data_IF_355902092334
#
_entry.id   IF_355902092334
#
_cell.length_a   1.000
_cell.length_b   1.000
_cell.length_c   1.000
_cell.angle_alpha   90.00
_cell.angle_beta   90.00
_cell.angle_gamma   90.00
#
_symmetry.space_group_name_H-M   'P 1'
#
loop_
_entity.id
_entity.type
_entity.pdbx_description
1 polymer ?
#
# COMPACT_ATOMS: atom_id res chain seq x y z
N UNK A 1 18.08 -10.13 4.23
CA UNK A 1 19.54 -10.44 3.20
C UNK A 1 19.60 -12.00 3.30
N UNK A 2 19.18 -12.92 2.75
CA UNK A 2 19.87 -14.04 2.59
C UNK A 2 19.19 -15.10 3.05
N UNK A 3 18.08 -15.23 3.57
CA UNK A 3 17.50 -16.35 4.26
C UNK A 3 16.59 -17.11 3.48
N UNK A 4 15.78 -16.06 2.18
CA UNK A 4 15.54 -17.18 1.24
C UNK A 4 16.14 -18.00 0.53
N UNK A 5 17.19 -18.14 0.56
CA UNK A 5 18.51 -18.95 -0.24
C UNK A 5 18.82 -20.01 0.44
N UNK A 6 18.82 -20.00 1.83
CA UNK A 6 19.46 -20.90 2.69
C UNK A 6 18.59 -22.00 2.92
N UNK A 7 17.55 -22.47 2.76
CA UNK A 7 16.60 -23.18 3.01
C UNK A 7 16.51 -24.36 1.89
N UNK A 8 16.11 -23.42 0.90
CA UNK A 8 16.83 -24.43 -1.21
C UNK A 8 18.21 -25.08 -1.16
N UNK A 9 19.05 -24.18 -0.61
CA UNK A 9 20.42 -25.08 -0.06
C UNK A 9 20.31 -26.22 0.60
N UNK A 10 19.79 -26.08 1.61
CA UNK A 10 19.86 -27.12 2.95
C UNK A 10 19.52 -28.54 2.87
N UNK A 11 19.18 -28.57 1.46
CA UNK A 11 18.44 -29.68 0.86
C UNK A 11 19.98 -31.00 0.26
N UNK A 12 20.65 -29.64 -0.29
CA UNK A 12 21.93 -30.14 -0.63
C UNK A 12 22.75 -30.82 0.34
N UNK A 13 22.70 -32.10 0.57
CA UNK A 13 23.49 -33.10 1.55
C UNK A 13 24.70 -33.60 1.04
N UNK A 14 25.99 -32.58 1.27
CA UNK A 14 27.25 -33.08 1.04
C UNK A 14 27.42 -34.19 2.07
N UNK A 15 27.97 -35.13 1.74
CA UNK A 15 28.99 -35.57 2.33
C UNK A 15 30.16 -35.57 3.47
N UNK A 16 30.11 -34.51 3.75
CA UNK A 16 31.11 -33.86 4.18
C UNK A 16 30.65 -33.23 5.67
N UNK A 17 29.81 -33.51 6.36
CA UNK A 17 29.31 -32.42 7.50
C UNK A 17 28.42 -31.75 7.96
N UNK A 18 28.21 -30.49 8.99
CA UNK A 18 27.36 -29.49 9.01
C UNK A 18 28.22 -28.08 8.32
N UNK A 19 27.74 -27.57 7.42
CA UNK A 19 28.41 -26.50 6.78
C UNK A 19 28.78 -25.90 8.19
N UNK A 20 29.74 -24.62 8.38
CA UNK A 20 29.73 -23.42 9.23
C UNK A 20 29.08 -22.47 8.17
N UNK A 21 28.29 -21.69 9.09
CA UNK A 21 27.21 -20.60 8.21
C UNK A 21 27.93 -19.80 7.77
N UNK A 22 27.85 -19.74 6.44
CA UNK A 22 28.78 -19.17 5.45
C UNK A 22 28.55 -17.95 5.54
N UNK A 23 28.59 -16.56 4.93
CA UNK A 23 27.51 -15.43 4.18
C UNK A 23 27.11 -15.94 2.45
N UNK A 24 25.59 -15.81 2.47
CA UNK A 24 24.88 -16.23 1.55
C UNK A 24 25.53 -15.25 0.64
N UNK A 25 26.11 -14.69 0.05
CA UNK A 25 27.52 -14.51 -0.86
C UNK A 25 28.36 -15.59 -1.12
N UNK A 26 28.83 -15.81 -0.24
CA UNK A 26 30.06 -16.61 -0.25
C UNK A 26 29.84 -18.07 -0.85
N UNK A 27 28.48 -18.57 -0.41
CA UNK A 27 27.56 -19.82 -0.57
C UNK A 27 27.15 -19.82 -2.08
N UNK A 28 26.81 -18.62 -2.64
CA UNK A 28 26.36 -18.67 -3.70
C UNK A 28 27.63 -18.74 -4.75
N UNK A 29 28.59 -17.76 -4.42
CA UNK A 29 29.90 -17.93 -5.24
C UNK A 29 30.52 -18.82 -5.17
N UNK A 30 30.76 -19.85 -4.12
CA UNK A 30 31.25 -21.43 -4.15
C UNK A 30 30.36 -22.08 -5.30
N UNK A 31 29.29 -22.39 -5.36
CA UNK A 31 28.09 -23.01 -5.63
C UNK A 31 28.26 -22.79 -7.44
N UNK A 32 28.44 -21.27 -7.88
CA UNK A 32 28.95 -21.13 -8.85
C UNK A 32 30.53 -21.51 -9.71
N UNK A 33 31.21 -21.27 -8.85
CA UNK A 33 32.79 -21.79 -9.00
C UNK A 33 33.11 -23.41 -8.55
N UNK A 34 32.62 -23.77 -7.70
CA UNK A 34 32.57 -25.23 -8.09
C UNK A 34 31.31 -26.53 -8.57
N UNK A 35 31.07 -26.46 -9.76
CA UNK A 35 30.01 -27.14 -10.57
C UNK A 35 30.29 -28.83 -10.53
N UNK A 36 31.52 -29.35 -10.12
CA UNK A 36 31.33 -30.58 -9.80
C UNK A 36 31.08 -31.08 -8.71
N UNK A 37 30.77 -30.20 -7.45
CA UNK A 37 30.97 -30.90 -6.05
C UNK A 37 29.49 -30.81 -5.42
N UNK A 38 28.58 -29.47 -6.80
CA UNK A 38 27.36 -28.97 -6.11
C UNK A 38 26.43 -29.18 -7.53
N UNK A 39 25.58 -30.30 -7.04
CA UNK A 39 24.78 -29.92 -8.05
C UNK A 39 23.26 -29.20 -7.45
N UNK A 40 22.70 -28.24 -8.33
CA UNK A 40 22.30 -27.27 -7.74
C UNK A 40 20.66 -27.51 -8.87
N UNK A 41 19.62 -28.02 -8.26
CA UNK A 41 18.05 -27.84 -9.43
C UNK A 41 17.69 -26.56 -8.51
N UNK A 42 17.45 -25.88 -9.87
CA UNK A 42 16.78 -24.56 -9.16
C UNK A 42 15.14 -25.11 -9.66
N UNK A 43 14.06 -24.66 -9.24
CA UNK A 43 12.79 -24.55 -9.66
C UNK A 43 12.89 -23.06 -11.01
N UNK A 44 11.58 -23.93 -11.90
CA UNK A 44 11.40 -22.86 -12.80
C UNK A 44 11.33 -21.21 -12.54
N UNK A 45 10.44 -20.91 -11.45
CA UNK A 45 9.97 -19.72 -11.09
C UNK A 45 11.11 -19.19 -10.02
N UNK A 46 11.95 -19.96 -9.62
CA UNK A 46 13.11 -19.17 -8.93
C UNK A 46 14.16 -19.14 -10.09
N UNK A 47 14.19 -19.37 -11.21
CA UNK A 47 15.46 -18.94 -12.16
C UNK A 47 14.30 -17.78 -13.06
N UNK A 48 13.43 -17.76 -12.97
CA UNK A 48 13.21 -16.52 -13.26
C UNK A 48 13.63 -15.19 -12.72
N UNK A 49 13.17 -15.64 -11.18
CA UNK A 49 12.95 -14.22 -10.21
C UNK A 49 14.71 -14.14 -10.51
N UNK A 50 15.68 -15.04 -10.46
CA UNK A 50 17.24 -14.77 -10.19
C UNK A 50 18.01 -13.79 -11.55
N UNK A 51 17.59 -14.65 -12.71
CA UNK A 51 17.79 -13.56 -13.93
C UNK A 51 16.98 -12.06 -13.84
N UNK A 52 16.01 -12.12 -13.88
CA UNK A 52 15.31 -10.65 -13.69
C UNK A 52 16.62 -10.14 -12.71
N UNK A 53 16.62 -10.46 -11.14
CA UNK A 53 18.00 -9.93 -10.18
C UNK A 53 19.26 -9.29 -10.65
N UNK A 54 19.63 -10.51 -11.98
CA UNK A 54 21.17 -10.19 -12.39
C UNK A 54 21.03 -9.44 -13.32
N UNK A 55 19.90 -9.06 -14.11
CA UNK A 55 19.80 -8.27 -15.34
C UNK A 55 19.64 -6.96 -15.15
N UNK A 56 18.24 -7.13 -13.98
CA UNK A 56 17.80 -5.21 -13.87
C UNK A 56 18.33 -5.12 -12.37
N UNK A 57 19.00 -5.87 -11.58
CA UNK A 57 18.80 -5.73 -10.12
C UNK A 57 17.81 -5.26 -9.08
N UNK A 58 16.83 -5.94 -9.92
CA UNK A 58 15.47 -5.67 -9.48
C UNK A 58 14.31 -6.95 -9.66
N UNK A 59 13.39 -7.06 -8.84
CA UNK A 59 12.40 -8.33 -9.88
C UNK A 59 11.18 -8.07 -9.25
N UNK A 60 9.94 -7.03 -10.21
CA UNK A 60 8.65 -7.91 -9.52
C UNK A 60 8.20 -8.95 -9.66
N UNK A 61 8.12 -9.63 -8.40
CA UNK A 61 7.88 -11.32 -8.43
C UNK A 61 6.26 -11.43 -8.93
N UNK A 62 5.51 -10.62 -8.84
CA UNK A 62 4.24 -10.86 -8.90
C UNK A 62 4.09 -10.61 -10.30
N UNK A 63 4.37 -9.32 -10.87
CA UNK A 63 4.58 -9.94 -12.42
C UNK A 63 5.03 -10.68 -13.28
N UNK A 64 6.71 -11.14 -12.71
CA UNK A 64 6.98 -12.45 -13.16
C UNK A 64 6.24 -13.58 -13.41
N UNK A 65 5.31 -13.82 -11.80
CA UNK A 65 4.47 -15.05 -11.13
C UNK A 65 3.41 -14.98 -12.78
N UNK A 66 2.76 -13.42 -12.63
CA UNK A 66 2.00 -13.40 -14.05
C UNK A 66 2.01 -13.90 -15.18
N UNK A 67 3.98 -13.58 -15.72
CA UNK A 67 3.76 -14.09 -17.21
C UNK A 67 4.13 -15.59 -17.57
N UNK A 68 4.72 -16.04 -16.30
CA UNK A 68 4.95 -17.41 -16.27
C UNK A 68 3.38 -18.11 -16.15
N UNK A 69 2.24 -17.78 -15.71
CA UNK A 69 0.74 -17.90 -15.61
C UNK A 69 0.40 -18.20 -16.54
N UNK A 70 0.53 -16.87 -17.39
CA UNK A 70 0.17 -16.43 -18.83
C UNK A 70 0.46 -17.49 -19.91
N UNK A 71 1.50 -17.80 -19.67
CA UNK A 71 2.72 -18.97 -20.60
C UNK A 71 2.01 -20.35 -20.36
N UNK A 72 1.92 -20.67 -19.22
CA UNK A 72 0.68 -22.25 -19.00
C UNK A 72 -0.46 -22.23 -19.75
N UNK A 73 -1.15 -20.93 -19.37
CA UNK A 73 -2.70 -20.82 -20.08
C UNK A 73 -2.35 -21.09 -21.71
N UNK A 74 -1.49 -20.33 -22.25
CA UNK A 74 -1.38 -20.37 -23.55
C UNK A 74 -0.66 -21.69 -24.04
N UNK A 75 -0.34 -22.59 -23.07
CA UNK A 75 0.37 -23.82 -23.52
C UNK A 75 1.76 -24.30 -24.27
N UNK A 76 2.34 -22.47 -24.21
CA UNK A 76 3.30 -22.23 -24.55
C UNK A 76 4.89 -22.33 -23.84
N UNK A 77 4.69 -23.42 -22.65
CA UNK A 77 5.60 -23.82 -21.45
C UNK A 77 5.87 -25.26 -21.32
N UNK A 78 7.19 -25.67 -21.15
CA UNK A 78 7.34 -27.14 -20.55
C UNK A 78 7.44 -27.33 -19.51
N UNK A 79 7.20 -25.92 -18.79
CA UNK A 79 8.20 -25.39 -17.47
C UNK A 79 7.04 -26.25 -16.20
N UNK A 80 5.68 -25.87 -16.03
CA UNK A 80 4.63 -26.56 -15.69
C UNK A 80 3.28 -26.96 -16.77
N UNK A 81 2.83 -28.35 -16.17
CA UNK A 81 1.72 -28.51 -16.50
C UNK A 81 0.65 -28.03 -16.44
N UNK A 82 0.55 -27.59 -15.04
CA UNK A 82 -0.69 -26.83 -14.13
C UNK A 82 0.17 -25.48 -13.65
N UNK A 83 -0.96 -24.94 -13.27
CA UNK A 83 -0.61 -23.53 -12.48
C UNK A 83 -0.13 -23.88 -11.10
N UNK A 84 -0.70 -25.13 -10.71
CA UNK A 84 -0.58 -25.65 -9.34
C UNK A 84 1.25 -25.71 -8.38
N UNK A 85 2.08 -25.86 -9.71
CA UNK A 85 3.54 -26.26 -9.52
C UNK A 85 4.07 -24.91 -9.22
N UNK A 86 3.42 -23.67 -10.10
CA UNK A 86 3.96 -22.26 -9.95
C UNK A 86 3.14 -21.68 -8.51
N UNK A 87 2.02 -22.00 -8.39
CA UNK A 87 1.57 -21.75 -7.41
C UNK A 87 2.08 -21.79 -5.74
N UNK A 88 2.81 -23.42 -5.82
CA UNK A 88 3.19 -23.35 -4.67
C UNK A 88 4.90 -23.16 -4.70
N UNK A 89 5.75 -23.04 -5.64
CA UNK A 89 6.49 -21.70 -5.73
C UNK A 89 6.33 -20.38 -4.76
N UNK A 90 5.53 -19.91 -5.65
CA UNK A 90 5.18 -18.33 -4.94
C UNK A 90 4.86 -18.50 -3.58
N UNK A 91 3.99 -19.69 -3.21
CA UNK A 91 3.64 -19.89 -1.64
C UNK A 91 4.60 -19.77 -1.09
N UNK A 92 6.11 -20.35 -1.44
CA UNK A 92 7.60 -20.17 -0.58
C UNK A 92 7.69 -19.19 -0.40
N UNK A 93 7.94 -18.17 -1.49
CA UNK A 93 8.36 -16.41 -1.98
C UNK A 93 7.41 -16.17 -0.45
N UNK A 94 6.27 -15.98 -0.66
CA UNK A 94 5.10 -15.64 -0.25
C UNK A 94 5.88 -15.90 1.20
N UNK A 95 5.60 -17.20 1.76
CA UNK A 95 6.21 -17.36 3.65
C UNK A 95 7.32 -16.53 3.74
N UNK A 96 8.68 -16.77 2.63
CA UNK A 96 9.92 -16.27 3.38
C UNK A 96 9.86 -14.59 3.21
N UNK A 97 9.24 -14.34 2.62
CA UNK A 97 8.59 -12.24 2.73
C UNK A 97 7.87 -12.16 3.91
N UNK A 98 6.98 -12.94 4.16
CA UNK A 98 6.27 -12.88 5.44
C UNK A 98 7.38 -13.21 6.95
N UNK A 99 8.00 -14.24 6.72
CA UNK A 99 9.21 -14.28 7.89
C UNK A 99 10.16 -12.83 7.91
N UNK A 100 10.86 -12.36 6.93
CA UNK A 100 11.54 -11.07 6.47
C UNK A 100 10.66 -10.16 7.07
N UNK A 101 9.24 -9.63 6.73
CA UNK A 101 9.10 -8.41 6.76
C UNK A 101 8.45 -8.47 8.83
N UNK A 102 7.83 -9.18 8.64
CA UNK A 102 7.55 -9.85 10.33
C UNK A 102 9.28 -9.33 11.57
N UNK A 103 10.27 -9.67 11.02
CA UNK A 103 11.22 -9.47 11.41
C UNK A 103 11.96 -7.91 11.61
N UNK A 104 11.97 -7.41 10.57
CA UNK A 104 11.68 -5.54 10.22
C UNK A 104 10.63 -5.02 10.53
N UNK A 105 9.59 -5.62 10.94
CA UNK A 105 8.55 -4.82 11.61
C UNK A 105 8.84 -5.14 13.23
N UNK A 106 9.33 -6.59 13.67
CA UNK A 106 9.53 -5.89 15.08
C UNK A 106 10.88 -5.37 15.38
N UNK A 107 11.78 -5.02 14.42
CA UNK A 107 13.41 -4.57 14.68
C UNK A 107 13.12 -3.17 14.19
N UNK A 108 12.74 -2.59 13.28
CA UNK A 108 12.79 -1.54 12.36
C UNK A 108 11.64 -0.37 12.68
N UNK A 109 10.36 -0.89 12.68
CA UNK A 109 8.81 -0.05 12.96
C UNK A 109 8.81 0.37 14.13
N UNK A 110 9.34 1.63 14.46
CA UNK A 110 9.53 1.14 16.02
C UNK A 110 9.28 3.18 16.43
N UNK A 111 8.44 3.86 17.43
CA UNK A 111 8.27 5.12 17.48
C UNK A 111 9.27 5.65 17.02
N UNK A 112 10.43 5.58 17.76
CA UNK A 112 11.49 6.56 17.60
C UNK A 112 12.58 6.35 16.52
N UNK A 113 11.70 5.99 15.19
CA UNK A 113 12.00 6.23 13.56
C UNK A 113 11.07 7.16 12.47
N UNK A 114 10.24 7.40 13.26
CA UNK A 114 9.11 8.56 12.51
C UNK A 114 9.96 9.48 11.91
N UNK A 115 10.02 9.75 10.82
CA UNK A 115 10.02 10.53 10.29
C UNK A 115 9.26 12.07 10.45
N UNK A 116 9.77 13.11 11.06
CA UNK A 116 8.89 14.37 11.08
C UNK A 116 8.51 15.09 9.59
N UNK A 117 9.24 14.93 8.98
CA UNK A 117 8.94 15.67 7.55
C UNK A 117 7.73 14.93 6.85
N UNK A 118 7.81 13.76 6.94
CA UNK A 118 6.89 12.68 6.18
C UNK A 118 5.24 12.98 7.41
N UNK A 119 5.37 12.82 8.59
CA UNK A 119 4.78 13.41 9.74
C UNK A 119 3.78 14.79 9.22
N UNK A 120 4.43 15.65 9.10
CA UNK A 120 4.22 17.36 8.48
C UNK A 120 3.35 17.07 7.34
N UNK A 121 4.16 16.16 6.63
CA UNK A 121 3.00 15.94 5.40
C UNK A 121 1.61 15.52 5.59
N UNK A 122 2.00 14.69 5.91
CA UNK A 122 0.58 13.91 6.52
C UNK A 122 -0.42 14.66 6.94
N UNK A 123 -0.25 15.50 7.72
CA UNK A 123 -1.12 16.38 8.34
C UNK A 123 -1.47 18.04 7.88
N UNK A 124 -0.91 18.11 6.63
CA UNK A 124 -0.53 19.50 6.07
C UNK A 124 -2.22 19.81 5.38
N UNK A 125 -2.28 21.31 5.50
CA UNK A 125 -3.57 21.52 5.23
C UNK A 125 -3.77 21.09 3.37
N UNK A 126 -5.16 21.50 2.90
CA UNK A 126 -5.01 21.52 1.72
C UNK A 126 -4.67 22.50 1.09
N UNK A 127 -4.19 22.60 -0.58
CA UNK A 127 -3.65 23.14 -0.87
C UNK A 127 -4.55 23.86 -1.73
N UNK A 128 -4.93 24.76 -1.93
CA UNK A 128 -6.23 25.67 -2.53
C UNK A 128 -6.40 25.46 -4.36
N UNK A 129 -4.75 25.82 -4.55
CA UNK A 129 -4.03 26.31 -5.98
C UNK A 129 -4.09 24.59 -6.36
N UNK A 130 -4.38 23.36 -5.77
CA UNK A 130 -4.72 22.01 -6.12
C UNK A 130 -6.08 21.86 -6.29
N UNK A 131 -6.64 22.42 -6.14
CA UNK A 131 -7.85 21.98 -6.36
C UNK A 131 -8.23 22.21 -7.75
N UNK A 132 -9.28 21.02 -8.47
CA UNK A 132 -9.34 21.04 -9.64
C UNK A 132 -10.67 22.42 -9.67
N UNK A 133 -10.86 22.61 -11.35
CA UNK A 133 -12.15 23.68 -11.47
C UNK A 133 -13.03 22.93 -11.03
N UNK A 134 -13.17 21.41 -11.32
CA UNK A 134 -14.50 20.78 -11.10
C UNK A 134 -14.71 20.31 -9.67
N UNK A 135 -13.78 20.70 -9.01
CA UNK A 135 -13.48 20.09 -7.64
C UNK A 135 -14.19 21.16 -6.96
N UNK A 136 -14.17 22.89 -7.74
CA UNK A 136 -14.31 24.26 -7.05
C UNK A 136 -15.10 24.28 -5.96
N UNK A 137 -16.41 23.49 -6.68
CA UNK A 137 -17.54 23.96 -6.24
C UNK A 137 -18.36 23.07 -4.92
N UNK A 138 -17.51 22.00 -5.14
CA UNK A 138 -17.42 21.34 -3.62
C UNK A 138 -16.87 21.70 -2.74
N UNK A 139 -15.68 22.08 -2.81
CA UNK A 139 -14.95 23.08 -1.90
C UNK A 139 -15.44 23.91 -1.46
N UNK A 140 -16.03 24.96 -2.16
CA UNK A 140 -16.43 25.67 -1.47
C UNK A 140 -17.71 25.64 -0.49
N UNK A 141 -18.38 24.50 -1.12
CA UNK A 141 -19.48 24.13 -0.12
C UNK A 141 -18.69 23.58 1.22
N UNK A 142 -17.90 22.95 0.92
CA UNK A 142 -16.99 22.55 2.68
C UNK A 142 -16.55 23.51 3.53
N UNK A 143 -15.89 24.61 2.59
CA UNK A 143 -15.63 26.21 3.18
C UNK A 143 -16.66 26.73 4.06
N UNK A 144 -17.61 27.03 3.26
CA UNK A 144 -18.57 27.62 3.97
C UNK A 144 -19.58 26.87 4.89
N UNK A 145 -19.51 25.40 5.15
CA UNK A 145 -20.07 24.42 6.11
C UNK A 145 -19.17 24.37 7.21
N UNK A 146 -18.02 24.51 7.00
CA UNK A 146 -16.67 24.72 8.12
C UNK A 146 -16.67 26.64 8.95
N UNK A 147 -16.93 26.91 8.18
CA UNK A 147 -17.05 28.77 8.66
C UNK A 147 -18.46 28.55 9.38
N UNK A 148 -19.67 27.82 8.82
CA UNK A 148 -20.71 28.20 9.73
C UNK A 148 -20.54 27.15 11.04
N UNK A 149 -19.79 25.85 11.11
CA UNK A 149 -19.38 25.64 12.16
C UNK A 149 -18.73 26.22 13.05
N UNK A 150 -17.72 26.99 13.06
CA UNK A 150 -16.88 27.50 13.76
C UNK A 150 -17.82 29.20 14.15
N UNK A 151 -18.43 29.52 13.03
CA UNK A 151 -19.71 30.79 13.32
C UNK A 151 -20.49 30.32 14.22
N UNK A 152 -20.99 29.19 14.77
CA UNK A 152 -21.67 28.58 15.74
C UNK A 152 -21.53 27.56 16.70
N UNK A 153 -20.34 27.98 17.24
CA UNK A 153 -19.22 27.15 18.06
C UNK A 153 -20.08 27.39 19.01
N UNK A 154 -21.24 28.43 19.59
CA UNK A 154 -21.09 28.31 20.73
C UNK A 154 -22.98 27.35 21.33
N UNK A 155 -23.69 26.91 19.93
CA UNK A 155 -24.52 25.93 19.90
C UNK A 155 -24.02 24.78 20.91
N UNK A 156 -24.88 24.19 21.33
CA UNK A 156 -24.50 23.20 22.29
C UNK A 156 -24.72 21.85 20.99
N UNK A 157 -25.08 22.01 19.87
CA UNK A 157 -25.02 21.13 18.54
C UNK A 157 -23.36 21.20 17.87
N UNK A 158 -22.78 22.23 17.62
CA UNK A 158 -21.93 22.85 16.88
C UNK A 158 -20.22 22.47 18.11
N UNK A 159 -20.81 23.05 19.12
CA UNK A 159 -19.89 22.74 20.16
C UNK A 159 -18.72 22.04 20.90
N UNK A 160 -19.65 20.99 20.46
CA UNK A 160 -18.98 19.46 20.45
C UNK A 160 -18.10 19.10 19.48
N UNK A 161 -18.62 19.06 18.34
CA UNK A 161 -18.21 18.99 16.87
C UNK A 161 -16.83 19.76 17.35
N UNK A 162 -16.58 20.68 16.77
CA UNK A 162 -16.06 22.03 16.25
C UNK A 162 -14.41 22.14 17.34
N UNK A 163 -15.13 21.85 18.87
CA UNK A 163 -13.74 21.58 19.82
C UNK A 163 -13.30 20.29 19.86
N UNK A 164 -13.89 19.13 19.28
CA UNK A 164 -13.28 18.46 19.02
C UNK A 164 -12.54 17.70 18.41
N UNK A 165 -12.72 18.43 16.99
CA UNK A 165 -12.01 18.50 15.72
C UNK A 165 -10.93 19.69 15.89
N UNK A 166 -10.81 20.41 17.10
CA UNK A 166 -9.70 21.69 17.01
C UNK A 166 -9.12 20.37 18.29
N UNK A 167 -9.27 20.07 18.93
CA UNK A 167 -8.63 18.97 19.81
C UNK A 167 -7.58 18.03 19.50
N UNK A 168 -8.54 17.20 18.21
CA UNK A 168 -8.08 16.23 17.77
C UNK A 168 -6.90 16.98 16.62
N UNK A 169 -6.72 17.95 16.24
CA UNK A 169 -5.91 18.64 15.41
C UNK A 169 -4.85 19.57 15.80
N UNK A 170 -4.84 19.85 17.34
CA UNK A 170 -4.06 20.12 17.72
C UNK A 170 -4.08 21.59 17.74
N UNK A 171 -5.48 22.54 17.44
CA UNK A 171 -5.41 23.72 16.79
C UNK A 171 -6.16 24.69 17.91
N UNK A 172 -5.87 25.81 18.17
CA UNK A 172 -6.36 26.82 19.32
C UNK A 172 -8.09 27.43 19.01
N UNK A 173 -9.02 26.94 19.53
CA UNK A 173 -10.44 26.82 18.94
C UNK A 173 -10.90 28.57 19.25
N UNK A 174 -9.86 29.32 20.18
CA UNK A 174 -10.18 30.62 20.75
C UNK A 174 -9.25 31.67 19.19
N UNK A 175 -8.24 30.86 18.59
CA UNK A 175 -7.58 31.77 17.12
C UNK A 175 -7.87 31.82 16.40
N UNK A 176 -8.89 30.56 16.08
CA UNK A 176 -9.84 30.11 14.83
C UNK A 176 -11.02 31.28 14.77
N UNK A 177 -11.78 31.48 16.16
CA UNK A 177 -12.81 32.11 16.35
C UNK A 177 -12.76 33.43 16.27
N UNK A 178 -11.39 34.06 16.91
CA UNK A 178 -11.12 35.36 16.25
C UNK A 178 -10.72 35.96 14.74
N UNK A 179 -10.13 34.69 14.21
CA UNK A 179 -10.03 34.69 12.56
C UNK A 179 -11.16 35.14 11.87
N UNK A 180 -12.61 34.06 12.26
CA UNK A 180 -13.43 34.72 11.72
C UNK A 180 -14.39 36.00 11.90
N UNK A 181 -13.90 36.21 12.93
CA UNK A 181 -14.50 37.54 13.19
C UNK A 181 -13.90 38.82 12.27
N UNK A 182 -12.71 38.37 11.91
CA UNK A 182 -12.15 39.71 11.12
C UNK A 182 -12.31 39.21 9.96
N UNK A 183 -12.90 38.14 9.66
CA UNK A 183 -12.95 37.62 7.87
C UNK A 183 -14.00 37.09 7.40
N UNK A 184 -14.77 37.42 6.25
CA UNK A 184 -15.50 36.83 5.61
C UNK A 184 -14.65 35.34 4.13
N UNK A 185 -15.53 34.64 4.31
CA UNK A 185 -14.90 33.69 3.69
C UNK A 185 -15.30 33.65 1.97
N UNK A 186 -16.60 34.03 2.26
CA UNK A 186 -17.63 34.09 1.29
C UNK A 186 -17.28 35.41 0.26
N UNK A 187 -16.76 36.25 0.37
CA UNK A 187 -15.79 37.42 -0.32
C UNK A 187 -15.01 36.68 -0.73
N UNK A 188 -14.17 35.95 -0.37
CA UNK A 188 -12.78 36.01 -0.43
C UNK A 188 -12.26 34.68 -0.94
N UNK A 189 -13.29 33.73 -1.68
CA UNK A 189 -12.88 32.12 -1.79
C UNK A 189 -12.34 32.36 -3.55
N UNK A 190 -12.36 33.18 -4.55
CA UNK A 190 -11.28 33.48 -5.42
C UNK A 190 -10.23 34.26 -4.65
N UNK A 191 -9.91 34.48 -3.84
CA UNK A 191 -8.82 35.10 -3.55
C UNK A 191 -7.77 33.88 -2.76
N UNK A 192 -8.46 33.45 -2.25
CA UNK A 192 -7.95 31.87 -1.89
C UNK A 192 -7.05 30.74 -3.03
N UNK A 193 -8.23 30.64 -4.09
CA UNK A 193 -7.39 29.83 -5.55
C UNK A 193 -6.09 30.49 -6.12
N UNK A 194 -6.03 31.73 -5.88
CA UNK A 194 -5.22 32.56 -6.42
C UNK A 194 -3.72 32.81 -5.20
N UNK A 195 -4.20 32.10 -4.23
CA UNK A 195 -3.09 32.52 -3.08
C UNK A 195 -2.77 33.89 -2.43
N UNK A 196 -3.46 34.79 -3.33
CA UNK A 196 -3.97 36.04 -2.64
C UNK A 196 -4.51 36.55 -1.68
N UNK A 197 -5.11 35.45 -0.60
CA UNK A 197 -5.52 35.52 0.64
C UNK A 197 -5.45 34.48 1.59
N UNK A 198 -4.58 34.78 2.84
CA UNK A 198 -3.99 33.60 4.10
C UNK A 198 -5.84 33.28 4.07
N UNK A 199 -5.66 32.25 4.47
CA UNK A 199 -6.65 31.42 5.24
C UNK A 199 -6.02 30.92 6.28
N UNK A 200 -6.83 30.90 7.53
CA UNK A 200 -6.03 29.59 8.84
C UNK A 200 -6.38 28.32 8.53
N UNK A 201 -5.27 27.76 8.79
CA UNK A 201 -5.35 25.89 8.75
C UNK A 201 -6.47 25.19 8.53
N UNK A 202 -7.25 25.35 9.62
CA UNK A 202 -8.61 25.24 10.18
C UNK A 202 -9.55 24.57 9.02
N UNK A 203 -9.42 25.91 8.11
CA UNK A 203 -10.30 26.02 6.84
C UNK A 203 -9.95 24.62 5.59
N UNK A 204 -8.90 24.85 5.82
CA UNK A 204 -7.77 23.67 4.83
C UNK A 204 -7.77 22.65 5.35
N UNK A 205 -8.00 21.98 6.50
CA UNK A 205 -7.95 20.57 6.75
C UNK A 205 -8.75 19.26 6.17
N UNK A 206 -8.77 18.74 6.08
CA UNK A 206 -9.26 17.43 5.87
C UNK A 206 -10.64 16.68 7.15
N UNK A 207 -11.63 16.85 6.70
CA UNK A 207 -12.79 16.10 7.26
C UNK A 207 -12.22 14.37 7.88
N UNK A 208 -11.47 14.02 7.11
CA UNK A 208 -11.31 12.39 7.08
C UNK A 208 -10.11 12.45 6.36
N UNK A 209 -9.26 11.65 6.81
CA UNK A 209 -8.36 10.96 6.28
C UNK A 209 -8.23 9.52 6.32
N UNK A 210 -7.79 8.55 5.11
CA UNK A 210 -7.69 7.43 4.74
C UNK A 210 -6.13 7.09 4.21
N UNK A 211 -5.73 6.31 4.91
CA UNK A 211 -4.46 5.98 4.90
C UNK A 211 -4.61 4.33 3.78
N UNK A 212 -4.70 4.54 2.86
CA UNK A 212 -4.31 3.40 1.90
C UNK A 212 -3.11 2.54 2.08
N UNK A 213 -2.68 1.66 2.60
CA UNK A 213 -1.85 1.09 2.78
C UNK A 213 -1.45 -0.09 1.83
N UNK A 214 -0.60 -0.09 1.34
CA UNK A 214 -0.11 -0.84 -0.03
C UNK A 214 0.99 -1.85 1.11
N UNK A 215 1.56 -1.90 1.71
CA UNK A 215 2.40 -2.96 2.56
C UNK A 215 1.75 -3.35 3.46
N UNK A 216 2.23 -4.40 3.71
CA UNK A 216 1.84 -5.51 5.04
C UNK A 216 2.20 -5.17 6.57
N UNK A 217 3.22 -4.29 6.00
CA UNK A 217 4.00 -3.78 7.62
C UNK A 217 2.85 -2.56 8.21
N UNK A 218 2.57 -2.64 9.53
CA UNK A 218 2.15 -1.50 10.64
C UNK A 218 2.91 -0.22 10.15
N UNK A 219 3.70 0.04 9.18
CA UNK A 219 4.54 1.09 9.57
C UNK A 219 3.76 2.69 9.69
N UNK A 220 2.33 2.58 8.38
CA UNK A 220 1.39 3.13 8.57
C UNK A 220 0.65 3.90 10.12
N UNK A 221 0.51 2.78 10.65
CA UNK A 221 0.15 3.21 12.21
C UNK A 221 1.05 4.12 12.76
N UNK A 222 1.75 4.59 12.90
CA UNK A 222 3.04 5.13 13.63
C UNK A 222 2.18 6.81 13.12
N UNK A 223 2.31 6.96 12.21
CA UNK A 223 1.94 8.50 12.08
C UNK A 223 0.81 8.83 11.98
N UNK A 224 0.03 7.70 12.53
CA UNK A 224 -2.00 7.77 12.82
C UNK A 224 -2.23 8.50 13.68
N UNK A 225 -2.89 9.85 13.83
CA UNK A 225 -3.25 10.17 15.26
C UNK A 225 -4.84 8.58 15.85
N UNK A 226 -4.55 8.81 17.14
CA UNK A 226 -5.72 8.03 17.43
C UNK A 226 -7.49 8.57 17.38
N UNK A 227 -7.16 9.64 16.69
CA UNK A 227 -8.68 10.14 16.53
C UNK A 227 -9.71 9.02 15.64
N UNK A 228 -10.87 9.40 15.36
CA UNK A 228 -11.91 8.96 14.61
C UNK A 228 -11.84 9.20 13.35
N UNK A 229 -11.44 10.26 12.96
CA UNK A 229 -11.07 10.97 11.22
C UNK A 229 -9.83 10.74 10.74
N UNK A 230 -9.11 9.64 11.09
CA UNK A 230 -8.05 9.32 11.03
C UNK A 230 -8.32 8.07 10.13
N UNK A 231 -8.43 6.95 9.41
CA UNK A 231 -8.30 5.97 8.79
C UNK A 231 -7.23 5.16 8.56
N UNK A 232 -7.09 3.87 8.50
CA UNK A 232 -6.09 2.82 7.83
C UNK A 232 -7.24 1.66 6.93
N UNK A 233 -6.53 1.41 6.09
CA UNK A 233 -6.95 0.63 5.38
C UNK A 233 -5.82 -0.13 4.64
N UNK A 234 -5.47 -1.15 4.94
CA UNK A 234 -4.21 -2.17 4.36
C UNK A 234 -4.88 -2.80 3.16
N UNK A 235 -5.40 -2.44 2.05
CA UNK A 235 -5.35 -3.20 1.37
C UNK A 235 -5.47 -4.53 0.97
N UNK A 236 -4.19 -4.59 1.17
CA UNK A 236 -3.32 -5.97 0.91
C UNK A 236 -2.81 -6.97 1.60
N UNK A 237 -4.03 -6.75 3.18
CA UNK A 237 -3.88 -7.36 4.05
C UNK A 237 -2.60 -6.88 5.06
N UNK A 238 -2.82 -7.48 6.37
CA UNK A 238 -1.51 -6.91 7.31
C UNK A 238 -0.44 -8.46 8.02
N UNK A 239 1.02 -7.83 8.42
CA UNK A 239 1.29 -9.59 9.03
C UNK A 239 0.93 -9.32 10.26
N UNK A 240 0.34 -10.85 10.61
CA UNK A 240 0.24 -11.22 11.59
C UNK A 240 -1.44 -11.30 11.87
N UNK A 241 -2.10 -11.05 11.26
CA UNK A 241 -3.49 -10.61 11.20
C UNK A 241 -4.90 -12.01 9.99
N UNK A 242 -5.19 -12.82 10.61
CA UNK A 242 -5.72 -13.78 10.05
C UNK A 242 -7.29 -13.44 9.45
N UNK A 243 -7.50 -12.43 10.39
CA UNK A 243 -8.39 -11.62 9.46
C UNK A 243 -8.53 -10.24 8.88
N UNK A 244 -7.31 -10.46 8.08
CA UNK A 244 -6.63 -9.31 7.00
C UNK A 244 -5.61 -9.66 6.44
N UNK A 245 -5.51 -11.30 5.87
CA UNK A 245 -4.64 -12.12 5.48
C UNK A 245 -4.24 -11.10 4.01
N UNK A 246 -2.52 -11.66 4.17
CA UNK A 246 -2.08 -10.83 3.08
C UNK A 246 -2.36 -11.61 1.63
N UNK A 247 -2.36 -10.36 0.42
CA UNK A 247 -3.01 -10.36 -0.57
C UNK A 247 -1.41 -10.13 -1.45
N UNK A 248 -0.97 -11.40 -1.81
CA UNK A 248 0.38 -11.10 -2.78
C UNK A 248 -0.01 -12.17 -4.11
N UNK A 249 -0.01 -11.56 -5.56
CA UNK A 249 -0.26 -12.18 -6.41
C UNK A 249 -0.47 -10.85 -7.72
N UNK A 250 -0.85 -11.24 -8.83
CA UNK A 250 -1.19 -10.31 -9.53
C UNK A 250 -2.58 -9.96 -10.07
N UNK A 251 -3.18 -8.66 -10.16
CA UNK A 251 -4.45 -8.23 -10.61
C UNK A 251 -4.27 -6.73 -11.83
N UNK A 252 -4.64 -7.12 -12.84
CA UNK A 252 -5.06 -6.63 -14.22
C UNK A 252 -5.79 -6.83 -15.06
N UNK A 253 -6.97 -6.79 -14.59
CA UNK A 253 -8.35 -7.00 -15.33
C UNK A 253 -8.79 -6.66 -16.74
N UNK A 254 -7.71 -5.48 -17.08
CA UNK A 254 -8.02 -4.89 -18.00
C UNK A 254 -6.98 -5.82 -19.10
N UNK A 255 -6.40 -6.95 -18.61
CA UNK A 255 -5.23 -7.62 -19.92
C UNK A 255 -6.21 -8.30 -20.67
N UNK A 256 -5.88 -8.89 -21.62
CA UNK A 256 -6.68 -9.93 -22.52
C UNK A 256 -6.26 -11.20 -22.04
N UNK A 257 -5.33 -11.47 -21.39
CA UNK A 257 -4.99 -12.97 -20.79
C UNK A 257 -5.83 -12.84 -19.97
N UNK A 258 -5.60 -12.13 -18.91
CA UNK A 258 -7.13 -11.92 -17.99
C UNK A 258 -8.23 -13.02 -18.61
N UNK A 259 -9.27 -12.08 -19.17
CA UNK A 259 -10.44 -12.62 -20.28
C UNK A 259 -10.06 -14.03 -20.44
N UNK A 260 -8.95 -14.51 -21.08
CA UNK A 260 -8.40 -15.70 -21.35
C UNK A 260 -8.49 -16.66 -19.82
N UNK A 261 -8.09 -16.32 -18.92
CA UNK A 261 -7.88 -16.97 -17.65
C UNK A 261 -8.88 -17.32 -17.07
N UNK A 262 -10.01 -15.94 -17.16
CA UNK A 262 -11.24 -16.52 -16.38
C UNK A 262 -12.54 -16.93 -17.20
N UNK A 263 -12.33 -17.08 -18.44
CA UNK A 263 -13.14 -18.03 -19.35
C UNK A 263 -12.51 -19.32 -19.45
N UNK A 264 -11.47 -19.84 -18.75
CA UNK A 264 -10.96 -21.26 -18.19
C UNK A 264 -12.09 -21.84 -17.77
N UNK A 265 -13.01 -21.31 -16.74
CA UNK A 265 -13.69 -21.97 -15.79
C UNK A 265 -13.10 -22.62 -14.38
N UNK A 266 -11.31 -22.69 -14.50
CA UNK A 266 -11.02 -23.49 -13.80
C UNK A 266 -10.76 -22.70 -11.99
N UNK A 267 -10.47 -22.19 -11.55
CA UNK A 267 -10.69 -22.17 -10.40
C UNK A 267 -8.92 -22.13 -9.88
N UNK A 268 -8.40 -22.93 -10.24
CA UNK A 268 -7.13 -22.89 -10.31
C UNK A 268 -6.10 -22.11 -10.63
N UNK A 269 -6.32 -21.27 -11.78
CA UNK A 269 -5.82 -19.87 -12.28
C UNK A 269 -5.96 -18.76 -11.64
N UNK A 270 -7.00 -19.29 -10.86
CA UNK A 270 -7.14 -17.87 -10.30
C UNK A 270 -6.75 -17.87 -8.44
N UNK A 271 -6.32 -18.74 -8.02
CA UNK A 271 -5.48 -18.65 -6.63
C UNK A 271 -4.92 -17.60 -6.22
N UNK A 272 -3.80 -16.67 -6.91
CA UNK A 272 -3.37 -15.89 -7.00
C UNK A 272 -3.73 -14.48 -7.11
N UNK A 273 -5.18 -13.87 -8.13
CA UNK A 273 -5.47 -13.19 -8.46
C UNK A 273 -6.07 -11.96 -7.99
N UNK A 274 -5.68 -10.74 -7.89
CA UNK A 274 -5.60 -9.79 -6.51
C UNK A 274 -7.39 -9.70 -6.52
N UNK A 275 -7.88 -9.19 -7.82
CA UNK A 275 -9.01 -8.93 -7.78
C UNK A 275 -10.31 -9.77 -7.52
N UNK A 276 -10.00 -11.47 -7.13
CA UNK A 276 -10.62 -12.12 -6.89
C UNK A 276 -10.21 -11.87 -5.09
N UNK A 277 -8.92 -11.82 -4.57
CA UNK A 277 -8.36 -11.80 -3.00
C UNK A 277 -9.49 -10.85 -2.74
N UNK A 278 -9.22 -9.58 -3.24
CA UNK A 278 -10.09 -8.36 -2.76
C UNK A 278 -11.52 -8.38 -1.99
N UNK A 279 -12.26 -9.59 -2.39
CA UNK A 279 -13.52 -10.04 -2.02
C UNK A 279 -13.17 -10.63 -0.84
N UNK A 280 -12.39 -11.17 -0.35
CA UNK A 280 -12.03 -12.02 0.66
C UNK A 280 -12.06 -11.05 2.06
N UNK A 281 -12.54 -9.92 2.04
CA UNK A 281 -12.18 -9.03 3.35
C UNK A 281 -13.40 -7.70 2.59
N UNK A 282 -13.77 -6.71 3.66
CA UNK A 282 -14.16 -5.77 3.67
C UNK A 282 -13.48 -4.66 2.97
N UNK A 283 -12.03 -4.84 3.13
CA UNK A 283 -11.26 -3.63 2.74
C UNK A 283 -11.36 -2.87 1.14
N UNK A 284 -12.05 -3.67 0.35
CA UNK A 284 -12.16 -2.89 -1.12
C UNK A 284 -13.61 -2.37 -0.72
N UNK A 285 -14.38 -2.65 -0.20
CA UNK A 285 -15.24 -2.24 0.17
C UNK A 285 -15.78 -0.75 1.10
N UNK A 286 -14.96 -1.12 1.81
CA UNK A 286 -14.46 0.39 3.07
C UNK A 286 -13.66 1.96 2.05
N UNK A 287 -12.84 1.23 0.86
CA UNK A 287 -12.02 2.05 0.22
C UNK A 287 -13.16 2.76 -1.02
N UNK A 288 -14.09 2.20 -1.59
CA UNK A 288 -14.96 2.53 -2.01
C UNK A 288 -16.23 3.56 -1.39
N UNK A 289 -16.33 2.79 -0.05
CA UNK A 289 -17.45 3.83 0.81
C UNK A 289 -17.27 5.17 0.74
N UNK A 290 -15.74 4.98 1.06
CA UNK A 290 -14.63 6.43 1.31
C UNK A 290 -14.94 7.25 0.55
N UNK A 291 -14.11 6.81 -1.25
CA UNK A 291 -14.45 7.36 -2.66
C UNK A 291 -15.49 7.97 -2.91
N UNK A 292 -16.67 7.33 -2.39
CA UNK A 292 -18.00 7.92 -2.62
C UNK A 292 -18.54 8.52 -1.53
N UNK A 293 -17.76 8.79 -0.47
CA UNK A 293 -18.73 9.76 0.74
C UNK A 293 -18.48 11.41 0.20
N UNK A 294 -17.64 11.92 -0.05
CA UNK A 294 -17.25 13.29 -0.76
C UNK A 294 -16.42 13.19 -1.82
N UNK A 295 -16.03 14.77 -1.85
CA UNK A 295 -14.57 15.10 -3.00
C UNK A 295 -13.26 14.77 -1.93
N UNK A 296 -12.32 14.11 -2.64
CA UNK A 296 -11.28 14.12 -2.10
C UNK A 296 -10.04 14.18 -2.84
N UNK A 297 -8.62 14.36 -2.49
CA UNK A 297 -7.36 14.33 -2.58
C UNK A 297 -6.88 13.39 -2.26
N UNK A 298 -5.78 12.92 -4.00
CA UNK A 298 -4.76 11.82 -3.16
C UNK A 298 -3.92 12.37 -3.18
N UNK A 299 -2.84 11.58 -2.04
CA UNK A 299 -1.57 11.90 -2.03
C UNK A 299 -0.46 10.33 -2.18
N UNK A 300 -0.08 10.76 -2.99
CA UNK A 300 0.70 9.18 -3.34
C UNK A 300 2.00 9.75 -2.55
N UNK A 301 2.30 8.40 -1.62
CA UNK A 301 3.14 8.23 -0.57
C UNK A 301 4.61 7.14 -0.96
N UNK A 302 5.30 6.72 -2.11
CA UNK A 302 6.42 5.83 -2.15
C UNK A 302 5.60 4.63 -2.64
N UNK A 303 4.36 5.06 -2.93
CA UNK A 303 3.94 4.12 -4.37
C UNK A 303 4.39 4.15 -5.23
N UNK A 304 4.74 2.82 -6.17
CA UNK A 304 5.12 2.72 -7.59
C UNK A 304 4.10 2.87 -8.22
N UNK A 305 3.04 2.64 -7.95
CA UNK A 305 1.95 2.80 -9.14
C UNK A 305 1.95 1.62 -10.28
N UNK A 306 2.27 0.51 -9.56
CA UNK A 306 2.63 -0.97 -10.58
C UNK A 306 1.45 -1.14 -11.15
N UNK A 307 1.71 -2.06 -12.54
CA UNK A 307 0.82 -2.90 -13.18
C UNK A 307 0.14 -4.07 -12.29
N UNK A 308 0.63 -4.57 -11.12
CA UNK A 308 0.62 -5.15 -10.57
C UNK A 308 -1.04 -5.14 -9.03
N UNK A 309 -1.09 -3.52 -9.41
CA UNK A 309 -2.25 -2.85 -8.52
C UNK A 309 -3.05 -2.15 -9.82
N UNK A 310 -2.87 -2.33 -10.64
CA UNK A 310 -3.91 -1.88 -11.21
C UNK A 310 -5.04 -1.94 -11.64
N UNK A 311 -5.47 -2.92 -11.04
CA UNK A 311 -7.45 -3.06 -10.98
C UNK A 311 -7.77 -2.40 -9.70
N UNK A 312 -6.97 -1.78 -8.67
CA UNK A 312 -6.91 -0.56 -7.48
C UNK A 312 -6.86 0.68 -8.44
N UNK A 313 -6.39 1.14 -9.64
CA UNK A 313 -5.87 2.78 -9.50
C UNK A 313 -6.31 2.57 -10.71
N UNK A 314 -7.17 1.74 -11.10
CA UNK A 314 -8.03 2.27 -12.48
C UNK A 314 -10.16 2.72 -11.64
#
# INVERSE_FOLDING_TARGET
>A
KGWVWCDLISQCHGEHGPFKPLPVKEIIEAIKTDTENFSITRTPFFEVINKAVETKNWVDIENEYYQLLKRIVRKDTELYESPQGLDEELDIVKSKLVVYLSEIQKTRIIPELINEDIRKAIYAPFKAKDISVDGRTAFDEFLTERWGKAQNAESPECKSLFYKFCYNRQLDPYDIQQHIKSYDVSKHIERIYNGAAEIHDYFLLPSEVLFLNFNYTKTADLYISKSSDFKINHIHGELDNDKNPIIFGYGDEMDEDYKMISNLNDNSYLKNIKSIRYLETDNYRRLLQFIDSAPYQIYIMGHSCGNSDRTLLN
#
